data_IF_498350502259
#
_entry.id   IF_498350502259
#
_cell.length_a   1.000
_cell.length_b   1.000
_cell.length_c   1.000
_cell.angle_alpha   90.00
_cell.angle_beta   90.00
_cell.angle_gamma   90.00
#
_symmetry.space_group_name_H-M   'P 1'
#
loop_
_entity.id
_entity.type
_entity.pdbx_description
1 polymer ?
#
# COMPACT_ATOMS: atom_id res chain seq x y z
N UNK A 1 7.93 -30.13 -1.40
CA UNK A 1 7.15 -29.41 -1.95
C UNK A 1 7.03 -27.98 -1.80
N UNK A 2 7.00 -26.80 -2.49
CA UNK A 2 6.99 -25.20 -1.55
C UNK A 2 5.61 -24.72 -2.57
N UNK A 3 4.78 -24.31 -1.92
CA UNK A 3 3.85 -23.37 -2.53
C UNK A 3 3.83 -21.83 -1.68
N UNK A 4 3.74 -21.01 -2.30
CA UNK A 4 3.57 -19.39 -2.00
C UNK A 4 1.73 -19.43 -2.01
N UNK A 5 1.29 -18.60 -0.60
CA UNK A 5 0.05 -18.45 -0.45
C UNK A 5 -0.42 -16.87 -0.58
N UNK A 6 -1.27 -16.58 -1.59
CA UNK A 6 -1.78 -15.76 -1.98
C UNK A 6 -2.82 -15.11 -1.19
N UNK A 7 -4.00 -15.57 -1.02
CA UNK A 7 -5.12 -15.73 -0.10
C UNK A 7 -4.77 -15.69 1.61
N UNK A 8 -5.30 -14.33 2.14
CA UNK A 8 -5.32 -13.94 3.41
C UNK A 8 -6.21 -14.97 4.16
N UNK A 9 -7.46 -15.51 3.34
CA UNK A 9 -8.01 -15.96 3.86
C UNK A 9 -7.98 -17.79 4.22
N UNK A 10 -6.94 -18.14 3.18
CA UNK A 10 -6.47 -19.57 2.87
C UNK A 10 -5.63 -19.41 3.89
N UNK A 11 -4.90 -18.40 3.91
CA UNK A 11 -3.30 -18.49 5.44
C UNK A 11 -3.54 -18.41 6.57
N UNK A 12 -5.03 -17.81 6.86
CA UNK A 12 -5.20 -17.72 8.20
C UNK A 12 -6.24 -18.91 8.52
N UNK A 13 -7.19 -19.19 7.55
CA UNK A 13 -7.64 -20.39 8.04
C UNK A 13 -7.89 -22.06 7.85
N UNK A 14 -6.78 -21.85 6.69
CA UNK A 14 -7.01 -23.18 6.63
C UNK A 14 -5.00 -24.24 6.07
N UNK A 15 -4.21 -23.66 7.47
CA UNK A 15 -3.52 -24.11 7.37
C UNK A 15 -3.35 -25.10 9.02
N UNK A 16 -4.73 -25.40 9.12
CA UNK A 16 -4.60 -26.76 10.24
C UNK A 16 -4.83 -28.00 10.30
N UNK A 17 -3.93 -28.76 9.36
CA UNK A 17 -3.69 -29.78 8.94
C UNK A 17 -2.58 -30.73 9.48
N UNK A 18 -2.90 -31.85 9.91
CA UNK A 18 -1.85 -32.83 10.74
C UNK A 18 0.08 -32.89 9.93
N UNK A 19 0.35 -32.77 9.24
CA UNK A 19 1.19 -32.49 8.43
C UNK A 19 2.11 -31.36 8.83
N UNK A 20 0.96 -30.17 9.58
CA UNK A 20 1.86 -28.70 10.40
C UNK A 20 2.01 -29.11 11.29
N UNK A 21 1.46 -29.70 12.11
CA UNK A 21 1.15 -30.12 13.60
C UNK A 21 2.37 -31.52 14.15
N UNK A 22 2.84 -32.24 12.60
CA UNK A 22 3.91 -32.92 12.81
C UNK A 22 5.02 -32.24 12.85
N UNK A 23 5.11 -30.93 12.00
CA UNK A 23 6.29 -30.20 11.78
C UNK A 23 6.54 -30.91 10.39
N UNK A 24 5.84 -31.76 9.38
CA UNK A 24 6.39 -32.33 8.48
C UNK A 24 6.27 -30.99 7.24
N UNK A 25 5.25 -30.12 7.30
CA UNK A 25 4.72 -29.21 6.50
C UNK A 25 5.35 -27.88 7.48
N UNK A 26 5.90 -26.47 6.99
CA UNK A 26 6.23 -25.25 7.94
C UNK A 26 5.46 -24.33 7.39
N UNK A 27 4.70 -23.67 7.96
CA UNK A 27 4.52 -22.69 7.18
C UNK A 27 5.06 -21.17 8.03
N UNK A 28 5.45 -20.10 6.85
CA UNK A 28 6.33 -19.14 7.06
C UNK A 28 6.30 -18.22 6.13
N UNK A 29 6.80 -16.97 7.09
CA UNK A 29 7.15 -15.32 6.37
C UNK A 29 7.91 -14.75 5.86
N UNK A 30 9.08 -15.59 5.45
CA UNK A 30 10.26 -14.64 5.35
C UNK A 30 10.59 -13.34 4.72
N UNK A 31 11.08 -12.26 5.04
CA UNK A 31 11.14 -10.89 4.61
C UNK A 31 11.69 -11.44 3.28
N UNK A 32 10.80 -10.19 2.56
CA UNK A 32 11.03 -9.77 0.89
C UNK A 32 11.71 -8.83 0.96
N UNK A 33 12.58 -8.90 0.34
CA UNK A 33 13.47 -8.02 0.18
C UNK A 33 13.57 -6.87 -1.26
N UNK A 34 11.76 -7.72 -1.98
CA UNK A 34 11.42 -6.92 -3.28
C UNK A 34 10.57 -6.02 -2.91
N UNK A 35 10.80 -4.96 -4.09
CA UNK A 35 9.28 -3.92 -3.91
C UNK A 35 8.14 -4.53 -3.41
N UNK A 36 7.52 -4.16 -2.82
CA UNK A 36 6.01 -4.80 -2.21
C UNK A 36 5.14 -4.46 -3.84
N UNK A 37 4.87 -5.51 -3.90
CA UNK A 37 3.52 -6.04 -5.04
C UNK A 37 1.85 -5.39 -4.64
N UNK A 38 0.91 -5.01 -4.94
CA UNK A 38 -0.54 -4.96 -4.45
C UNK A 38 -1.33 -4.24 -5.64
N UNK A 39 -2.53 -3.90 -4.97
CA UNK A 39 -3.19 -3.84 -5.92
C UNK A 39 -4.40 -2.27 -5.58
N UNK A 40 -5.03 -1.65 -6.49
CA UNK A 40 -4.99 0.04 -6.52
C UNK A 40 -6.31 -0.15 -7.18
N UNK A 41 -7.20 0.78 -7.18
CA UNK A 41 -8.21 0.92 -7.65
C UNK A 41 -8.28 2.25 -9.20
N UNK A 42 -8.09 1.97 -9.99
CA UNK A 42 -7.35 2.82 -10.56
C UNK A 42 -9.17 4.04 -11.37
N UNK A 43 -8.71 4.90 -11.49
CA UNK A 43 -9.75 5.55 -12.07
C UNK A 43 -9.39 5.92 -13.75
N UNK A 44 -10.43 6.07 -14.30
CA UNK A 44 -10.43 5.56 -16.17
C UNK A 44 -10.26 7.47 -16.16
N UNK A 45 -9.63 8.38 -16.32
CA UNK A 45 -9.47 9.68 -17.07
C UNK A 45 -9.77 10.09 -18.57
N UNK A 46 -10.27 8.60 -19.10
CA UNK A 46 -11.06 9.24 -20.39
C UNK A 46 -12.55 10.08 -19.94
N UNK A 47 -13.15 9.41 -18.68
CA UNK A 47 -14.57 9.74 -18.13
C UNK A 47 -14.57 11.22 -17.69
N UNK A 48 -15.34 12.06 -18.07
CA UNK A 48 -15.27 13.38 -17.53
C UNK A 48 -15.45 13.35 -16.01
N UNK A 49 -16.69 12.53 -15.68
CA UNK A 49 -16.84 12.62 -14.05
C UNK A 49 -15.35 12.19 -13.20
N UNK A 50 -14.37 11.50 -13.92
CA UNK A 50 -13.08 11.46 -13.20
C UNK A 50 -12.15 12.94 -13.45
N UNK A 51 -12.43 13.61 -14.24
CA UNK A 51 -11.17 14.08 -14.28
C UNK A 51 -10.83 15.01 -13.37
N UNK A 52 -11.65 15.86 -12.17
CA UNK A 52 -10.88 16.67 -11.17
C UNK A 52 -10.47 15.97 -10.00
N UNK A 53 -9.02 16.10 -10.26
CA UNK A 53 -8.73 15.30 -8.79
C UNK A 53 -9.01 15.45 -7.47
N UNK A 54 -10.12 16.27 -6.90
CA UNK A 54 -10.61 16.31 -5.83
C UNK A 54 -11.69 15.65 -6.12
N UNK A 55 -12.61 15.21 -6.88
CA UNK A 55 -13.39 14.08 -6.63
C UNK A 55 -12.49 12.61 -6.63
N UNK A 56 -11.50 12.62 -7.13
CA UNK A 56 -10.61 11.01 -7.41
C UNK A 56 -10.22 11.14 -5.34
N UNK A 57 -9.85 12.20 -5.04
CA UNK A 57 -9.20 12.62 -3.69
C UNK A 57 -10.30 11.77 -2.57
N UNK A 58 -11.42 12.62 -2.79
CA UNK A 58 -12.91 12.22 -1.67
C UNK A 58 -12.97 11.07 -2.10
N UNK A 59 -13.26 10.18 -3.37
CA UNK A 59 -13.63 8.92 -3.79
C UNK A 59 -12.09 8.01 -3.14
N UNK A 60 -11.13 8.52 -3.07
CA UNK A 60 -9.91 7.87 -2.57
C UNK A 60 -10.37 7.47 -0.55
N UNK A 61 -10.54 8.95 -0.49
CA UNK A 61 -10.93 8.97 1.18
C UNK A 61 -11.99 7.83 2.09
N UNK A 62 -13.02 7.25 0.72
CA UNK A 62 -13.92 6.74 1.35
C UNK A 62 -12.99 5.11 1.59
N UNK A 63 -12.72 5.27 1.32
CA UNK A 63 -11.83 3.47 1.30
C UNK A 63 -10.93 3.42 2.89
N UNK A 64 -12.30 2.31 3.34
CA UNK A 64 -11.45 2.45 4.80
C UNK A 64 -10.73 0.67 4.94
N UNK A 65 -9.60 1.26 4.25
CA UNK A 65 -8.15 0.14 5.04
C UNK A 65 -8.20 -0.76 6.43
N UNK A 66 -8.53 0.09 7.23
CA UNK A 66 -7.87 -0.55 8.66
C UNK A 66 -9.32 -1.38 9.36
N UNK A 67 -10.64 -0.93 8.61
CA UNK A 67 -11.94 -2.50 8.34
C UNK A 67 -11.88 -3.29 7.58
N UNK A 68 -11.57 -2.76 6.62
CA UNK A 68 -11.07 -3.83 5.19
C UNK A 68 -9.81 -4.98 5.94
N UNK A 69 -8.85 -4.32 6.48
CA UNK A 69 -7.91 -5.31 6.79
C UNK A 69 -7.96 -6.26 7.74
N UNK A 70 -8.89 -5.86 8.99
CA UNK A 70 -9.47 -6.23 10.02
C UNK A 70 -10.75 -7.29 9.49
N UNK A 71 -11.54 -7.11 8.79
CA UNK A 71 -12.51 -7.76 8.80
C UNK A 71 -12.55 -8.91 7.46
N UNK A 72 -11.35 -8.36 6.20
CA UNK A 72 -11.71 -8.75 5.36
C UNK A 72 -10.09 -9.71 5.11
N UNK A 73 -9.42 -9.10 5.67
CA UNK A 73 -7.91 -9.79 5.32
C UNK A 73 -7.36 -10.44 6.83
N UNK A 74 -7.90 -11.05 7.79
CA UNK A 74 -7.81 -11.04 8.98
C UNK A 74 -6.34 -10.57 9.91
N UNK A 75 -5.81 -9.34 9.15
CA UNK A 75 -5.71 -8.43 9.56
C UNK A 75 -3.76 -8.37 9.40
N UNK A 76 -3.31 -9.08 8.27
CA UNK A 76 -2.11 -9.18 7.59
C UNK A 76 -1.55 -8.88 6.73
N UNK A 77 -2.26 -8.12 6.21
CA UNK A 77 -1.77 -6.60 5.15
C UNK A 77 -1.71 -5.21 6.02
N UNK A 78 -0.34 -4.83 5.14
CA UNK A 78 0.17 -3.55 5.46
C UNK A 78 -0.73 -2.33 4.38
N UNK A 79 -0.79 -1.51 4.98
CA UNK A 79 -1.68 -0.29 3.44
C UNK A 79 -0.37 0.15 2.87
N UNK A 80 -0.81 -0.21 1.23
CA UNK A 80 0.57 0.54 0.57
C UNK A 80 0.40 1.86 0.57
N UNK A 81 1.51 2.53 0.72
CA UNK A 81 1.41 4.17 0.74
C UNK A 81 2.36 4.73 -0.72
N UNK A 82 3.09 4.01 -1.27
CA UNK A 82 3.98 4.32 -2.57
C UNK A 82 4.22 3.61 -3.53
N UNK A 83 4.52 3.65 -4.80
CA UNK A 83 4.74 2.85 -6.09
C UNK A 83 6.24 1.96 -6.07
N UNK A 84 6.93 2.83 -4.64
CA UNK A 84 8.60 2.35 -4.50
C UNK A 84 7.94 1.31 -2.79
N UNK A 85 7.23 0.79 -2.72
CA UNK A 85 7.04 0.39 -1.23
C UNK A 85 7.93 -0.69 -0.83
N UNK A 86 8.25 -0.55 0.31
CA UNK A 86 9.47 -1.58 0.54
C UNK A 86 10.54 -1.53 0.19
N UNK A 87 10.72 -0.02 -0.10
CA UNK A 87 12.13 0.33 -0.86
C UNK A 87 12.65 1.61 -0.52
N UNK A 88 14.10 1.64 -0.07
CA UNK A 88 14.63 2.91 0.06
C UNK A 88 14.35 4.41 -0.84
N UNK A 89 13.82 3.97 -2.05
CA UNK A 89 12.87 5.10 -3.16
C UNK A 89 11.40 5.56 -2.37
N UNK A 90 11.12 4.97 -1.37
CA UNK A 90 9.88 5.09 -0.54
C UNK A 90 10.36 6.92 0.10
N UNK A 91 9.49 8.00 -0.84
CA UNK A 91 9.05 8.78 0.06
C UNK A 91 8.36 8.44 1.45
N UNK A 92 9.09 9.85 2.28
CA UNK A 92 9.01 9.77 3.65
C UNK A 92 9.41 11.00 4.11
N UNK A 93 8.85 11.52 4.78
CA UNK A 93 8.67 12.91 5.83
C UNK A 93 8.76 14.35 5.27
N UNK A 94 9.26 15.34 5.13
CA UNK A 94 9.90 16.32 4.46
C UNK A 94 11.52 16.03 3.12
N UNK A 95 10.87 16.44 2.12
CA UNK A 95 12.02 16.63 1.05
C UNK A 95 13.64 16.86 1.92
N UNK A 96 14.57 16.03 1.20
CA UNK A 96 15.93 16.46 2.04
C UNK A 96 16.40 17.60 1.18
N UNK A 97 17.92 17.90 1.48
CA UNK A 97 18.44 18.78 0.69
C UNK A 97 18.79 18.33 -0.86
N UNK A 98 19.75 17.01 -0.81
CA UNK A 98 19.48 16.20 -2.17
C UNK A 98 18.62 16.31 -3.11
N UNK A 99 17.30 15.59 -2.52
CA UNK A 99 15.60 15.63 -3.49
C UNK A 99 15.30 17.29 -3.60
N UNK A 100 15.73 17.91 -3.10
CA UNK A 100 15.53 19.76 -3.14
C UNK A 100 15.97 20.57 -4.44
N UNK A 101 17.50 19.59 -4.20
CA UNK A 101 17.87 20.12 -5.50
C UNK A 101 17.69 19.37 -6.67
N UNK A 102 16.95 18.59 -6.53
CA UNK A 102 16.74 18.14 -8.49
C UNK A 102 15.23 18.33 -8.10
N UNK A 103 14.07 18.31 -7.20
CA UNK A 103 12.87 18.50 -7.89
C UNK A 103 12.60 20.18 -7.87
N UNK A 104 13.51 21.01 -7.28
CA UNK A 104 13.15 22.68 -7.50
C UNK A 104 13.38 23.15 -8.91
N UNK A 105 14.36 22.68 -9.73
CA UNK A 105 13.85 22.85 -11.34
C UNK A 105 12.88 22.65 -11.61
N UNK A 106 12.01 21.14 -11.01
CA UNK A 106 10.85 20.93 -12.19
C UNK A 106 9.68 21.48 -11.19
N UNK A 107 9.54 23.00 -10.38
CA UNK A 107 9.00 23.55 -9.70
C UNK A 107 7.29 23.48 -9.93
N UNK A 108 7.62 24.06 -11.17
CA UNK A 108 6.38 24.44 -12.14
C UNK A 108 5.21 23.59 -13.06
N UNK A 109 5.69 21.86 -12.88
CA UNK A 109 5.06 21.36 -13.08
C UNK A 109 4.89 20.19 -12.36
N UNK A 110 5.43 20.42 -10.86
CA UNK A 110 4.90 19.55 -10.11
C UNK A 110 3.90 19.98 -9.05
N UNK A 111 3.19 19.18 -8.28
CA UNK A 111 1.82 19.51 -7.38
C UNK A 111 2.53 20.08 -6.42
N UNK A 112 1.37 21.19 -5.64
CA UNK A 112 1.64 21.88 -4.86
C UNK A 112 1.62 21.04 -3.72
N UNK A 113 3.01 21.26 -2.66
CA UNK A 113 3.05 20.53 -1.17
C UNK A 113 4.55 19.26 -1.72
N UNK A 114 4.67 19.23 -2.72
CA UNK A 114 5.72 18.65 -2.87
C UNK A 114 6.99 18.71 -2.97
N UNK A 115 7.06 20.06 -2.49
CA UNK A 115 8.71 20.88 -2.36
C UNK A 115 8.59 21.24 -0.50
N UNK A 116 7.57 21.28 0.01
CA UNK A 116 7.23 22.10 1.33
C UNK A 116 6.48 21.55 2.13
N UNK A 117 5.67 20.41 1.92
CA UNK A 117 5.06 19.35 2.61
C UNK A 117 5.81 17.73 2.85
N UNK A 118 5.12 17.22 3.79
CA UNK A 118 5.37 15.59 3.97
C UNK A 118 4.67 14.70 3.29
N UNK A 119 6.00 14.13 2.94
CA UNK A 119 4.94 12.50 1.93
C UNK A 119 3.60 12.47 1.71
N UNK A 120 2.84 12.93 1.02
CA UNK A 120 1.49 12.06 0.95
C UNK A 120 0.93 10.98 1.54
N UNK A 121 0.36 10.38 2.51
CA UNK A 121 0.23 9.14 2.64
C UNK A 121 -1.49 8.99 2.81
N UNK A 122 -1.62 7.95 2.65
CA UNK A 122 -3.44 7.56 2.84
C UNK A 122 -3.90 8.06 4.14
N UNK A 123 -4.96 8.37 3.80
CA UNK A 123 -5.44 8.55 5.64
C UNK A 123 -5.95 7.47 6.25
N UNK A 124 -5.94 7.34 7.95
CA UNK A 124 -6.35 6.30 8.79
C UNK A 124 -7.94 6.39 9.18
N UNK A 125 -8.49 5.95 8.70
CA UNK A 125 -10.20 5.78 9.04
C UNK A 125 -9.97 5.22 10.47
N UNK A 126 -11.10 4.81 11.17
CA UNK A 126 -12.01 3.99 12.32
C UNK A 126 -11.92 2.72 12.07
N UNK A 127 -11.92 1.57 12.98
CA UNK A 127 -12.22 0.58 12.93
C UNK A 127 -13.41 0.12 12.48
N UNK A 128 -14.45 1.07 12.54
CA UNK A 128 -15.80 0.97 11.97
C UNK A 128 -16.34 1.60 11.05
#
# INVERSE_FOLDING_TARGET
TFRSEASSKIWATAYDFPAIEKGWAVKDTPPDGTLASGQSFLFNLRRERFQDIRVRKAIGMMFNFEWSNKTLFYGIYARMQSFWENSYLKASGMPQAGELAFLTPLADILPQGVLDSPAVTPPISSER
#
